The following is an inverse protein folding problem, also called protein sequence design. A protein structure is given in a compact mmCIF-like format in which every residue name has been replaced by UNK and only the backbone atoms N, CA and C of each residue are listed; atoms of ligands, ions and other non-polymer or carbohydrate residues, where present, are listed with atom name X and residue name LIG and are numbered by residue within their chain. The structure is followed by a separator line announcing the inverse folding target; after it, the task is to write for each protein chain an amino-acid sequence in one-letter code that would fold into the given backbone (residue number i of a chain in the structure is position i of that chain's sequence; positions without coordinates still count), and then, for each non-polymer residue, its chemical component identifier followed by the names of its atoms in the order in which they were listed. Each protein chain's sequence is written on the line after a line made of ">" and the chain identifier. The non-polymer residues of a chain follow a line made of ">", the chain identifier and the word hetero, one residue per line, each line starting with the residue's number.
data_IF_124700673671
#
_entry.id   IF_124700673671
#
_cell.length_a   1.000
_cell.length_b   1.000
_cell.length_c   1.000
_cell.angle_alpha   90.00
_cell.angle_beta   90.00
_cell.angle_gamma   90.00
#
_symmetry.space_group_name_H-M   'P 1'
#
loop_
_entity.id
_entity.type
_entity.pdbx_description
1 polymer ?
#
# COMPACT_ATOMS: atom_id res chain seq x y z
N UNK A 1 -22.61 -10.65 13.13
CA UNK A 1 -23.41 -9.95 11.71
C UNK A 1 -22.84 -8.48 11.19
N UNK A 2 -21.71 -8.60 10.13
CA UNK A 2 -21.35 -7.78 9.98
C UNK A 2 -21.91 -6.68 9.24
N UNK A 3 -20.99 -5.45 9.93
CA UNK A 3 -21.92 -4.44 9.53
C UNK A 3 -20.85 -4.00 8.65
N UNK A 4 -22.16 -3.98 6.92
CA UNK A 4 -21.91 -3.63 6.21
C UNK A 4 -22.80 -1.82 6.51
N UNK A 5 -21.70 -1.05 6.63
CA UNK A 5 -22.36 0.78 6.89
C UNK A 5 -21.70 1.36 6.49
N UNK A 6 -19.92 1.11 6.13
CA UNK A 6 -19.38 2.27 6.38
C UNK A 6 -18.60 2.66 4.87
N UNK A 7 -19.19 3.07 3.82
CA UNK A 7 -19.09 3.46 2.37
C UNK A 7 -19.86 4.60 2.52
N UNK A 8 -20.48 5.09 2.33
CA UNK A 8 -21.16 6.58 1.73
C UNK A 8 -20.86 7.55 2.76
N UNK A 9 -20.61 7.52 4.33
CA UNK A 9 -20.30 8.53 5.07
C UNK A 9 -18.79 8.90 4.84
N UNK A 10 -17.83 7.59 5.12
CA UNK A 10 -16.33 7.96 5.11
C UNK A 10 -15.93 8.44 3.70
N UNK A 11 -16.99 8.23 2.40
CA UNK A 11 -16.78 9.01 1.33
C UNK A 11 -16.54 10.46 1.27
N UNK A 12 -17.57 11.13 2.00
CA UNK A 12 -17.72 12.74 2.51
C UNK A 12 -16.45 12.69 3.50
N UNK A 13 -16.01 11.92 4.60
CA UNK A 13 -14.79 12.73 5.31
C UNK A 13 -13.67 12.81 4.81
N UNK A 14 -13.49 12.03 3.83
CA UNK A 14 -11.97 11.86 2.74
C UNK A 14 -12.49 13.35 1.83
N UNK A 15 -13.32 13.61 1.32
CA UNK A 15 -13.91 14.79 0.64
C UNK A 15 -13.32 15.93 1.55
N UNK A 16 -13.84 16.23 2.49
CA UNK A 16 -14.01 17.33 3.04
C UNK A 16 -12.76 18.17 4.07
N UNK A 17 -11.79 17.05 4.39
CA UNK A 17 -10.74 17.24 5.30
C UNK A 17 -9.58 16.51 4.41
N UNK A 18 -8.94 17.62 4.17
CA UNK A 18 -7.53 16.99 3.16
C UNK A 18 -6.51 15.58 3.82
N UNK A 19 -6.43 14.96 3.30
CA UNK A 19 -6.29 13.46 4.06
C UNK A 19 -4.69 13.74 3.97
N UNK A 20 -4.16 14.37 3.20
CA UNK A 20 -2.67 14.89 3.14
C UNK A 20 -2.20 16.12 2.64
N UNK A 21 -1.27 16.71 3.16
CA UNK A 21 -0.62 18.47 2.74
C UNK A 21 -0.71 18.07 1.49
N UNK A 22 -0.68 19.36 0.72
CA UNK A 22 -0.44 19.30 -0.98
C UNK A 22 1.12 19.25 -0.81
N UNK A 23 1.88 19.53 -0.30
CA UNK A 23 3.50 19.06 -0.06
C UNK A 23 4.03 17.29 0.31
N UNK A 24 3.25 16.74 0.92
CA UNK A 24 3.19 15.33 1.31
C UNK A 24 2.65 14.75 -0.32
N UNK A 25 1.58 14.99 -1.00
CA UNK A 25 1.22 14.76 -1.95
C UNK A 25 2.19 14.91 -2.89
N UNK A 26 3.01 16.13 -3.16
CA UNK A 26 4.05 15.98 -4.34
C UNK A 26 5.31 15.52 -3.76
N UNK A 27 5.66 15.16 -2.55
CA UNK A 27 6.87 14.51 -2.22
C UNK A 27 6.49 12.79 -2.31
N UNK A 28 5.24 12.21 -2.23
CA UNK A 28 5.07 11.03 -2.86
C UNK A 28 5.03 11.36 -4.74
N UNK A 29 4.45 12.07 -5.41
CA UNK A 29 4.46 12.17 -6.52
C UNK A 29 5.96 12.20 -7.06
N UNK A 30 7.24 12.53 -6.70
CA UNK A 30 8.25 12.85 -6.80
C UNK A 30 9.31 11.26 -6.26
N UNK A 31 8.91 10.72 -5.16
CA UNK A 31 8.99 9.52 -5.07
C UNK A 31 9.04 8.14 -5.64
N UNK A 32 7.42 8.63 -6.17
CA UNK A 32 6.64 7.13 -6.73
C UNK A 32 6.04 7.61 -7.86
N UNK A 33 5.69 6.33 -8.90
CA UNK A 33 5.08 6.54 -9.79
C UNK A 33 3.91 6.78 -9.95
N UNK A 34 2.84 7.78 -9.19
CA UNK A 34 2.01 7.65 -8.85
C UNK A 34 1.49 9.02 -8.98
N UNK A 35 -0.24 9.04 -9.78
CA UNK A 35 -0.71 9.99 -9.26
C UNK A 35 -1.43 10.76 -8.09
N UNK A 36 -1.61 12.18 -7.45
CA UNK A 36 -2.52 11.99 -6.78
C UNK A 36 -3.59 11.53 -6.44
N UNK A 37 -4.26 11.18 -7.45
CA UNK A 37 -5.47 10.52 -7.44
C UNK A 37 -5.29 9.00 -7.04
N UNK A 38 -4.37 8.20 -7.39
CA UNK A 38 -3.53 6.90 -7.21
C UNK A 38 -3.09 6.78 -5.71
N UNK A 39 -2.38 7.66 -5.13
CA UNK A 39 -2.03 7.63 -3.78
C UNK A 39 -3.06 7.74 -2.95
N UNK A 40 -4.32 8.86 -3.09
CA UNK A 40 -5.28 8.94 -2.53
C UNK A 40 -6.14 7.22 -2.64
N UNK A 41 -6.79 6.54 -3.69
CA UNK A 41 -7.00 5.21 -3.82
C UNK A 41 -6.13 4.00 -3.37
N UNK A 42 -5.23 4.32 -3.16
CA UNK A 42 -4.11 3.13 -2.29
C UNK A 42 -4.33 3.16 -0.87
N UNK A 43 -4.03 4.74 -0.30
CA UNK A 43 -4.59 5.20 1.21
C UNK A 43 -5.61 4.85 1.48
N UNK A 44 -7.32 4.68 0.55
CA UNK A 44 -8.50 4.31 0.75
C UNK A 44 -8.19 2.62 0.63
N UNK A 45 -7.76 2.19 0.17
CA UNK A 45 -7.22 0.76 0.12
C UNK A 45 -6.89 0.42 1.55
N UNK A 46 -5.55 1.28 2.27
CA UNK A 46 -5.03 1.01 3.60
C UNK A 46 -5.82 1.36 4.47
N UNK A 47 -6.99 2.19 4.50
CA UNK A 47 -7.56 2.62 5.54
C UNK A 47 -8.91 1.19 6.09
N UNK A 48 -9.24 0.89 4.72
CA UNK A 48 -10.11 -0.25 4.42
C UNK A 48 -9.82 -1.45 5.20
N UNK A 49 -8.29 -1.79 5.18
CA UNK A 49 -7.54 -3.03 5.98
C UNK A 49 -7.96 -2.93 7.57
N UNK A 50 -7.80 -1.52 8.09
CA UNK A 50 -8.35 -1.15 9.52
C UNK A 50 -8.60 -0.17 9.75
N UNK A 51 -10.21 0.12 9.54
CA UNK A 51 -9.94 1.83 9.98
C UNK A 51 -10.06 2.15 11.73
N UNK A 52 -10.03 1.14 12.25
CA UNK A 52 -9.84 1.40 13.66
C UNK A 52 -8.41 2.53 13.79
N UNK A 53 -7.67 1.41 13.41
CA UNK A 53 -6.00 1.51 13.53
C UNK A 53 -5.80 3.04 12.58
N UNK A 54 -6.60 3.38 11.61
CA UNK A 54 -5.69 3.95 10.41
C UNK A 54 -6.57 5.32 10.51
N UNK A 55 -6.35 6.51 11.19
CA UNK A 55 -6.90 7.45 11.26
C UNK A 55 -7.35 8.37 9.76
N UNK A 56 -8.07 9.01 9.56
CA UNK A 56 -8.76 9.42 8.14
C UNK A 56 -8.22 10.79 7.80
N UNK A 57 -6.79 11.25 8.48
CA UNK A 57 -6.25 12.08 8.32
C UNK A 57 -4.65 11.79 8.58
N UNK A 58 -4.27 11.86 8.01
CA UNK A 58 -2.13 11.23 7.64
C UNK A 58 -1.65 12.34 7.54
N UNK A 59 -1.88 13.99 7.58
CA UNK A 59 -0.92 14.74 7.67
C UNK A 59 0.39 14.73 9.13
N UNK A 60 1.34 15.81 8.27
CA UNK A 60 2.57 15.27 8.94
C UNK A 60 3.15 14.05 9.46
N UNK A 61 3.84 13.75 9.98
CA UNK A 61 4.84 12.15 10.37
C UNK A 61 3.59 11.44 10.39
N UNK A 62 2.41 11.01 10.47
CA UNK A 62 1.81 9.71 10.82
C UNK A 62 2.18 8.85 9.90
N UNK A 63 1.43 9.49 8.42
CA UNK A 63 2.29 8.44 7.20
C UNK A 63 3.23 7.08 7.81
N UNK A 64 4.21 7.43 8.35
CA UNK A 64 5.44 7.10 9.02
C UNK A 64 5.47 6.34 9.88
N UNK A 65 4.68 6.38 10.81
CA UNK A 65 4.32 5.71 12.36
C UNK A 65 3.64 5.13 12.46
N UNK A 66 2.45 4.97 11.68
CA UNK A 66 1.41 4.05 11.79
C UNK A 66 1.35 2.44 10.43
N UNK A 67 2.13 1.42 11.04
CA UNK A 67 2.02 0.21 10.68
C UNK A 67 0.75 -0.34 10.87
N UNK A 68 0.38 -1.62 9.60
CA UNK A 68 -0.19 -2.51 9.51
C UNK A 68 0.14 -3.55 9.67
N UNK A 69 -0.11 -4.59 10.51
CA UNK A 69 0.24 -6.09 10.59
C UNK A 69 0.20 -6.37 9.72
N UNK A 70 1.36 -7.65 9.21
CA UNK A 70 0.61 -8.26 8.02
C UNK A 70 -0.48 -9.24 7.77
N UNK A 71 -1.03 -9.56 9.33
CA UNK A 71 -2.45 -10.24 9.39
C UNK A 71 -3.43 -9.33 8.76
N UNK A 72 -3.37 -7.79 8.90
CA UNK A 72 -4.08 -7.14 8.28
C UNK A 72 -4.05 -7.01 6.65
N UNK A 73 -2.81 -6.87 6.08
CA UNK A 73 -2.06 -6.68 5.05
C UNK A 73 -2.75 -8.09 4.04
N UNK A 74 -2.79 -9.02 4.80
CA UNK A 74 -3.16 -10.17 3.93
C UNK A 74 -4.63 -10.71 3.76
N UNK A 75 -5.26 -9.64 4.34
CA UNK A 75 -6.50 -9.94 3.94
C UNK A 75 -7.13 -9.42 2.96
N UNK A 76 -6.39 -8.24 1.93
CA UNK A 76 -6.16 -8.40 0.49
C UNK A 76 -6.42 -9.41 -0.33
N UNK A 77 -7.21 -9.81 -0.92
CA UNK A 77 -7.58 -10.65 -1.99
C UNK A 77 -6.31 -11.17 -2.70
N UNK A 78 -5.77 -9.61 -3.35
CA UNK A 78 -4.36 -10.29 -3.96
C UNK A 78 -2.98 -10.79 -3.38
N UNK A 79 -2.99 -10.80 -2.27
CA UNK A 79 -2.28 -11.44 -1.43
C UNK A 79 -2.40 -12.58 -0.81
N UNK A 80 -3.74 -12.85 -0.13
CA UNK A 80 -4.16 -13.85 -0.09
C UNK A 80 -4.48 -14.94 -0.63
N UNK A 81 -4.77 -15.11 -1.85
CA UNK A 81 -3.80 -16.29 -3.20
C UNK A 81 -2.27 -16.26 -3.59
N UNK A 82 -1.19 -15.55 -3.05
CA UNK A 82 -0.28 -15.27 -3.33
C UNK A 82 0.41 -16.19 -2.07
N UNK A 83 1.15 -17.54 -2.21
CA UNK A 83 2.01 -17.83 -2.07
C UNK A 83 2.89 -17.60 -1.11
N UNK A 84 3.34 -16.43 -1.72
CA UNK A 84 4.75 -15.46 -0.92
C UNK A 84 4.21 -14.23 -0.84
N UNK A 85 2.96 -14.18 0.04
CA UNK A 85 2.36 -12.92 0.61
C UNK A 85 3.43 -12.46 1.98
N UNK A 86 3.78 -13.08 2.60
CA UNK A 86 4.23 -13.14 3.82
C UNK A 86 5.75 -12.73 3.76
N UNK A 87 6.32 -13.05 2.52
CA UNK A 87 7.86 -12.78 2.04
C UNK A 87 8.12 -11.18 1.26
N UNK A 88 6.88 -10.82 0.62
CA UNK A 88 6.38 -10.10 0.21
C UNK A 88 6.50 -9.04 1.20
N UNK A 89 5.65 -8.67 1.92
CA UNK A 89 5.44 -8.09 3.01
C UNK A 89 7.12 -8.16 3.55
N UNK A 90 7.94 -8.75 3.99
CA UNK A 90 8.89 -8.79 4.67
C UNK A 90 9.87 -7.98 4.12
N UNK A 91 9.73 -8.11 2.85
CA UNK A 91 10.54 -6.98 1.94
C UNK A 91 10.73 -5.67 1.86
N UNK A 92 9.16 -5.90 1.74
CA UNK A 92 8.85 -3.87 2.05
C UNK A 92 8.65 -3.55 3.21
N UNK A 93 8.65 -4.58 4.12
CA UNK A 93 9.04 -3.59 5.51
C UNK A 93 10.33 -3.55 5.76
N UNK A 94 10.49 -2.11 6.68
CA UNK A 94 11.60 -1.85 6.84
C UNK A 94 12.40 -2.53 8.16
N UNK A 95 11.51 -3.38 9.13
CA UNK A 95 12.01 -3.47 10.45
C UNK A 95 11.93 -5.49 9.84
N UNK A 96 11.73 -5.67 8.51
CA UNK A 96 11.79 -7.27 7.74
C UNK A 96 10.63 -8.41 8.99
N UNK A 97 9.64 -7.26 9.88
CA UNK A 97 8.71 -8.09 10.34
C UNK A 97 7.66 -7.95 9.60
N UNK A 98 7.53 -8.21 8.55
CA UNK A 98 6.13 -7.53 7.51
C UNK A 98 5.32 -6.85 8.36
N UNK A 99 5.32 -5.89 9.10
CA UNK A 99 4.14 -4.28 9.35
C UNK A 99 4.86 -3.83 7.98
N UNK A 100 3.91 -2.95 8.21
CA UNK A 100 3.86 -2.32 6.40
C UNK A 100 3.38 -0.60 6.51
N UNK A 101 4.13 0.53 6.98
CA UNK A 101 3.49 1.85 6.82
C UNK A 101 3.04 1.82 5.53
N UNK A 102 2.21 3.30 5.54
CA UNK A 102 2.11 3.66 4.56
C UNK A 102 2.98 4.16 3.40
N UNK A 103 4.22 4.19 3.53
CA UNK A 103 5.29 4.92 2.85
C UNK A 103 5.61 3.35 1.86
N UNK A 104 5.88 2.12 3.07
CA UNK A 104 6.17 0.74 2.49
C UNK A 104 4.98 0.55 1.50
N UNK A 105 4.10 1.14 2.09
CA UNK A 105 2.76 0.34 1.12
C UNK A 105 2.56 0.77 -0.08
N UNK A 106 2.68 2.15 -0.55
CA UNK A 106 3.14 2.75 -1.71
C UNK A 106 4.31 2.84 -2.23
N UNK A 107 5.06 1.88 -1.84
CA UNK A 107 6.93 1.56 -2.49
C UNK A 107 6.43 -0.30 -3.17
N UNK A 108 5.38 -0.21 -2.19
CA UNK A 108 5.00 -2.53 -2.90
C UNK A 108 4.25 -2.05 -3.65
N UNK A 109 3.15 -1.29 -3.75
CA UNK A 109 2.77 -0.97 -4.84
C UNK A 109 3.61 -0.48 -6.17
N UNK A 110 4.14 0.71 -6.06
CA UNK A 110 4.53 1.52 -6.77
C UNK A 110 5.55 0.86 -7.94
N UNK A 111 6.23 -0.72 -7.35
CA UNK A 111 6.66 -1.76 -7.99
C UNK A 111 6.39 -2.70 -9.22
N UNK A 112 4.97 -2.83 -8.39
CA UNK A 112 3.69 -3.61 -9.01
C UNK A 112 3.12 -2.55 -10.52
N UNK A 113 3.32 -1.18 -10.38
CA UNK A 113 2.77 -0.69 -11.37
C UNK A 113 3.50 -0.71 -12.43
N UNK A 114 2.02 -1.03 -13.85
CA UNK A 114 3.30 -1.46 -14.66
C UNK A 114 4.19 0.08 -15.40
N UNK A 115 4.18 0.93 -14.60
CA UNK A 115 4.66 2.28 -15.13
C UNK A 115 6.30 2.43 -14.72
N UNK A 116 6.67 1.41 -13.67
CA UNK A 116 7.89 1.11 -12.97
C UNK A 116 8.47 0.71 -13.62
N UNK A 117 9.82 0.96 -13.87
CA UNK A 117 10.92 0.77 -14.60
C UNK A 117 11.64 -1.12 -14.50
N UNK A 118 11.62 -1.78 -15.92
CA UNK A 118 12.02 -3.22 -15.52
C UNK A 118 13.11 -3.67 -14.27
N UNK A 119 14.03 -2.44 -14.63
CA UNK A 119 14.89 -2.66 -13.52
C UNK A 119 14.74 -2.50 -12.03
N UNK A 120 13.86 -1.65 -11.88
CA UNK A 120 13.19 -1.58 -10.32
C UNK A 120 12.64 -2.88 -9.70
N UNK A 121 11.67 -3.58 -10.71
CA UNK A 121 11.15 -4.48 -10.40
C UNK A 121 11.67 -6.03 -10.05
N UNK A 122 12.73 -6.08 -11.42
CA UNK A 122 14.17 -6.71 -10.87
C UNK A 122 14.62 -6.97 -9.88
N UNK A 123 15.24 -5.63 -9.72
CA UNK A 123 15.91 -5.60 -8.39
C UNK A 123 14.76 -5.92 -6.93
N UNK A 124 14.19 -5.98 -7.23
CA UNK A 124 12.86 -6.09 -5.65
C UNK A 124 12.24 -7.35 -5.73
N UNK A 125 12.42 -8.26 -6.85
CA UNK A 125 12.06 -9.72 -7.49
C UNK A 125 13.14 -10.30 -7.43
N UNK A 126 14.24 -10.33 -7.54
CA UNK A 126 15.55 -10.57 -6.52
C UNK A 126 15.75 -10.76 -5.19
N UNK A 127 15.52 -9.61 -4.40
CA UNK A 127 15.12 -9.51 -2.88
C UNK A 127 14.14 -10.12 -2.51
N UNK A 128 12.80 -10.95 -3.65
CA UNK A 128 11.88 -11.81 -2.85
C UNK A 128 12.08 -13.09 -3.11
N UNK A 129 12.51 -13.25 -4.48
CA UNK A 129 12.59 -14.74 -5.09
C UNK A 129 14.39 -15.24 -5.41
N UNK A 130 14.94 -14.19 -6.05
CA UNK A 130 15.78 -14.88 -7.14
C UNK A 130 14.97 -15.40 -8.60
N UNK A 131 15.06 -15.02 -9.67
CA UNK A 131 15.06 -14.59 -10.95
C UNK A 131 13.56 -15.49 -10.63
N UNK A 132 12.22 -16.71 -10.48
CA UNK A 132 11.73 -17.17 -10.78
C UNK A 132 10.21 -16.88 -10.72
N UNK A 133 9.96 -15.78 -10.49
CA UNK A 133 8.35 -15.67 -9.86
C UNK A 133 7.66 -14.51 -11.10
N UNK A 134 8.54 -13.44 -11.60
CA UNK A 134 7.80 -12.48 -12.63
C UNK A 134 6.68 -13.12 -13.25
N UNK A 135 6.54 -14.28 -13.57
CA UNK A 135 5.66 -14.17 -14.53
C UNK A 135 3.93 -14.52 -14.29
N UNK A 136 4.04 -15.05 -12.98
CA UNK A 136 2.85 -14.99 -11.96
C UNK A 136 2.05 -14.29 -11.39
N UNK A 137 2.46 -12.99 -11.60
CA UNK A 137 1.67 -11.99 -10.62
C UNK A 137 1.16 -11.46 -11.34
N UNK A 138 2.01 -11.06 -12.60
CA UNK A 138 1.84 -9.70 -13.79
C UNK A 138 0.38 -10.38 -14.66
N UNK A 139 -0.12 -11.63 -14.71
CA UNK A 139 -0.87 -11.96 -15.46
C UNK A 139 -2.79 -12.00 -14.95
N UNK A 140 -2.44 -11.62 -13.16
CA UNK A 140 -3.64 -11.81 -12.42
C UNK A 140 -4.13 -11.03 -11.72
N UNK A 141 -3.36 -9.42 -11.68
CA UNK A 141 -4.61 -8.16 -11.23
C UNK A 141 -4.21 -7.20 -12.01
#
# INVERSE_FOLDING_TARGET
>A
MGNTGSSLTDLNLFSKGGIFTRDQIDEYQDCTFFTRKDIIRLYKRFYALNPIKVPTNMQGNRPAIITLCFEEIEKMPELRENPFRRRICQVFSDDGAGNLTFDDFLDMFSVFSEMAPLQLKLKYAFRIYGIVIFLCLFISI
#
